data_IF_224852029687
#
_entry.id   IF_224852029687
#
_cell.length_a   1.000
_cell.length_b   1.000
_cell.length_c   1.000
_cell.angle_alpha   90.00
_cell.angle_beta   90.00
_cell.angle_gamma   90.00
#
_symmetry.space_group_name_H-M   'P 1'
#
loop_
_entity.id
_entity.type
_entity.pdbx_description
1 polymer ?
#
# COMPACT_ATOMS: atom_id res chain seq x y z
N UNK A 1 -0.28 2.55 30.94
CA UNK A 1 -0.34 3.03 30.85
C UNK A 1 -0.56 2.98 30.89
N UNK A 2 -0.24 3.07 30.13
CA UNK A 2 -0.05 3.20 30.30
C UNK A 2 0.09 2.92 29.93
N UNK A 3 0.47 3.02 29.78
CA UNK A 3 -0.04 2.82 29.41
C UNK A 3 0.32 2.89 29.57
N UNK A 4 0.19 2.51 29.47
CA UNK A 4 0.16 3.42 29.58
C UNK A 4 0.18 3.02 28.93
N UNK A 5 0.59 3.43 28.97
CA UNK A 5 -0.43 4.12 28.58
C UNK A 5 0.37 3.82 28.43
N UNK A 6 0.23 3.65 28.40
CA UNK A 6 0.42 3.83 27.76
C UNK A 6 0.55 3.07 27.41
N UNK A 7 0.28 2.72 28.90
CA UNK A 7 -0.54 1.53 28.18
C UNK A 7 -1.36 1.39 27.10
N UNK A 8 -1.99 1.79 28.38
CA UNK A 8 -3.51 1.74 27.28
C UNK A 8 -3.37 2.90 26.19
N UNK A 9 -2.66 3.34 26.27
CA UNK A 9 -2.52 4.81 25.52
C UNK A 9 -1.19 3.85 24.31
N UNK A 10 -0.01 3.20 24.54
CA UNK A 10 0.33 2.47 23.57
C UNK A 10 -0.50 1.70 22.92
N UNK A 11 -1.14 0.56 23.49
CA UNK A 11 -2.19 -0.45 22.62
C UNK A 11 -3.10 0.56 21.77
N UNK A 12 -3.59 2.07 22.40
CA UNK A 12 -4.39 2.95 21.22
C UNK A 12 -2.97 2.97 20.24
N UNK A 13 -1.86 3.73 20.30
CA UNK A 13 -1.07 3.81 19.25
C UNK A 13 -0.83 2.41 18.50
N UNK A 14 -0.70 1.61 18.80
CA UNK A 14 -1.04 -0.01 18.52
C UNK A 14 -1.68 -0.11 17.37
N UNK A 15 -3.14 0.15 17.76
CA UNK A 15 -4.19 0.04 16.68
C UNK A 15 -4.22 1.32 15.88
N UNK A 16 -3.49 2.29 15.99
CA UNK A 16 -3.77 3.42 14.78
C UNK A 16 -2.58 2.24 13.89
N UNK A 17 -1.38 2.05 14.30
CA UNK A 17 -0.42 1.17 13.55
C UNK A 17 -1.07 0.32 13.07
N UNK A 18 -1.71 -0.34 12.89
CA UNK A 18 -2.37 -1.43 12.23
C UNK A 18 -2.84 -0.94 11.05
N UNK A 19 -3.39 -0.05 11.45
CA UNK A 19 -4.27 0.40 9.96
C UNK A 19 -3.86 1.58 9.07
N UNK A 20 -2.43 2.31 9.31
CA UNK A 20 -1.88 2.81 9.13
C UNK A 20 -2.06 3.48 7.84
N UNK A 21 -1.56 2.21 6.67
CA UNK A 21 -1.31 2.52 5.63
C UNK A 21 -2.52 2.77 4.91
N UNK A 22 -2.56 4.36 4.85
CA UNK A 22 -3.90 4.67 4.30
C UNK A 22 -3.64 5.65 2.58
N UNK A 23 -2.39 6.17 2.83
CA UNK A 23 -2.14 6.65 1.61
C UNK A 23 -0.46 6.19 0.93
N UNK A 24 -0.12 5.06 0.96
CA UNK A 24 1.48 4.56 0.95
C UNK A 24 0.87 4.95 -0.69
N UNK A 25 2.65 5.42 -0.86
CA UNK A 25 3.09 5.78 -2.55
C UNK A 25 4.19 5.29 -2.69
N UNK A 26 4.38 4.93 -4.08
CA UNK A 26 5.69 4.42 -4.04
C UNK A 26 5.87 4.41 -5.22
N UNK A 27 7.23 4.90 -6.13
CA UNK A 27 7.43 4.85 -7.54
C UNK A 27 8.64 3.67 -7.54
N UNK A 28 8.29 2.71 -8.36
CA UNK A 28 9.23 1.39 -8.86
C UNK A 28 9.87 1.08 -10.35
N UNK A 29 10.75 1.31 -10.39
CA UNK A 29 11.46 1.08 -12.31
C UNK A 29 10.88 -0.35 -12.47
N UNK A 30 11.76 -0.49 -13.80
CA UNK A 30 11.48 -1.69 -14.26
C UNK A 30 11.75 -2.87 -13.71
N UNK A 31 12.60 -2.98 -12.81
CA UNK A 31 13.06 -4.32 -12.49
C UNK A 31 12.47 -3.99 -11.13
N UNK A 32 11.46 -3.04 -10.66
CA UNK A 32 10.74 -3.46 -9.45
C UNK A 32 11.54 -2.97 -8.37
N UNK A 33 12.65 -2.42 -8.52
CA UNK A 33 12.99 -1.68 -7.39
C UNK A 33 12.45 0.02 -7.06
N UNK A 34 11.90 -0.04 -5.81
CA UNK A 34 11.56 1.29 -5.48
C UNK A 34 12.82 1.69 -5.30
N UNK A 35 12.12 3.19 -6.26
CA UNK A 35 13.31 4.04 -6.61
C UNK A 35 12.34 5.65 -5.65
N UNK A 36 11.79 5.62 -5.17
CA UNK A 36 11.19 6.48 -3.96
C UNK A 36 9.18 6.11 -3.32
N UNK A 37 9.46 6.39 -1.87
CA UNK A 37 8.25 5.95 -1.42
C UNK A 37 7.93 7.44 -0.69
N UNK A 38 6.87 7.44 -0.05
CA UNK A 38 6.49 8.25 0.93
C UNK A 38 6.93 7.89 2.70
N UNK A 39 6.91 8.22 3.70
CA UNK A 39 7.16 8.16 4.28
C UNK A 39 5.60 6.94 5.36
N UNK A 40 4.71 6.96 5.24
CA UNK A 40 3.77 5.89 5.49
C UNK A 40 4.28 4.65 4.84
N UNK A 41 4.54 4.52 3.92
CA UNK A 41 5.26 2.98 3.52
C UNK A 41 6.49 2.82 3.60
N UNK A 42 7.66 3.63 3.97
CA UNK A 42 8.40 3.57 4.41
C UNK A 42 8.65 2.55 6.21
N UNK A 43 7.45 3.48 6.55
CA UNK A 43 7.06 2.84 7.76
C UNK A 43 6.51 1.36 7.77
N UNK A 44 5.54 1.20 7.00
CA UNK A 44 5.05 -0.11 6.94
C UNK A 44 5.96 -1.08 6.14
N UNK A 45 6.71 -0.62 5.12
CA UNK A 45 7.55 -1.78 5.02
C UNK A 45 8.86 -1.88 5.56
N UNK A 46 9.40 -1.40 6.28
CA UNK A 46 10.43 -0.85 6.81
C UNK A 46 11.57 -0.55 6.19
N UNK A 47 11.87 -0.41 5.02
CA UNK A 47 12.38 -0.24 4.28
C UNK A 47 13.74 0.38 4.46
N UNK A 48 14.81 -0.38 3.42
CA UNK A 48 16.36 0.34 3.52
C UNK A 48 16.66 0.67 1.85
N UNK A 49 17.86 0.96 1.68
CA UNK A 49 18.15 1.25 0.39
C UNK A 49 17.98 0.16 -0.72
N UNK A 50 17.83 0.01 -1.79
CA UNK A 50 17.50 -0.70 -2.61
C UNK A 50 16.79 -2.14 -2.71
N UNK A 51 15.71 -1.92 -1.70
CA UNK A 51 14.61 -2.52 -1.72
C UNK A 51 13.50 -2.62 -3.03
N UNK A 52 13.23 -4.25 -3.11
CA UNK A 52 12.50 -4.76 -4.35
C UNK A 52 10.88 -4.91 -3.76
N UNK A 53 10.32 -4.12 -4.69
CA UNK A 53 8.84 -4.01 -4.00
C UNK A 53 8.45 -5.80 -3.78
N UNK A 54 8.93 -6.22 -5.06
CA UNK A 54 8.96 -8.16 -4.73
C UNK A 54 9.04 -8.40 -3.72
N UNK A 55 9.70 -8.36 -2.81
CA UNK A 55 10.37 -8.71 -1.77
C UNK A 55 9.15 -8.62 -0.77
N UNK A 56 7.94 -7.68 -0.78
CA UNK A 56 6.86 -7.53 0.25
C UNK A 56 6.23 -7.87 -0.50
N UNK A 57 5.67 -8.33 -1.02
CA UNK A 57 4.79 -9.52 -2.70
C UNK A 57 4.62 -10.58 -1.51
N UNK A 58 3.30 -11.09 -0.88
CA UNK A 58 3.35 -12.13 -1.29
C UNK A 58 3.72 -13.25 -1.90
N UNK A 59 4.24 -14.54 -2.19
CA UNK A 59 4.43 -15.18 -2.62
C UNK A 59 3.24 -15.68 -4.04
N UNK A 60 1.99 -15.94 -3.50
CA UNK A 60 1.12 -16.73 -4.32
C UNK A 60 1.02 -15.32 -4.91
N UNK A 61 0.81 -14.13 -4.87
CA UNK A 61 0.46 -12.46 -5.48
C UNK A 61 1.24 -12.43 -6.34
N UNK A 62 3.14 -12.86 -6.82
CA UNK A 62 3.81 -12.02 -7.21
C UNK A 62 3.22 -12.08 -8.61
N UNK A 63 3.26 -13.45 -9.40
CA UNK A 63 3.09 -13.70 -10.45
C UNK A 63 2.20 -12.48 -11.52
N UNK A 64 0.83 -12.53 -10.80
CA UNK A 64 -0.52 -11.73 -11.06
C UNK A 64 0.34 -9.92 -10.82
N UNK A 65 0.59 -9.94 -10.11
CA UNK A 65 1.13 -8.09 -10.30
C UNK A 65 2.25 -8.19 -10.64
N UNK A 66 2.95 -8.87 -11.64
CA UNK A 66 3.93 -8.85 -12.74
C UNK A 66 3.16 -9.03 -13.91
N UNK A 67 1.89 -10.22 -14.08
CA UNK A 67 1.32 -10.15 -15.02
C UNK A 67 0.54 -8.35 -15.65
N UNK A 68 0.06 -8.50 -14.42
CA UNK A 68 -0.54 -6.91 -14.30
C UNK A 68 0.17 -5.36 -14.90
N UNK A 69 1.80 -5.59 -14.13
CA UNK A 69 2.46 -4.66 -14.55
C UNK A 69 3.29 -4.16 -15.74
N UNK A 70 3.25 -6.03 -16.34
CA UNK A 70 3.86 -6.04 -17.51
C UNK A 70 2.64 -5.67 -19.16
N UNK A 71 1.25 -5.42 -18.59
CA UNK A 71 0.66 -5.66 -19.36
C UNK A 71 -0.55 -4.08 -19.62
N UNK A 72 0.41 -3.38 -18.43
CA UNK A 72 -0.52 -1.68 -18.36
C UNK A 72 0.17 -0.91 -19.79
N UNK A 73 -1.08 -0.27 -20.23
CA UNK A 73 -0.23 0.83 -21.33
C UNK A 73 0.03 1.80 -20.40
N UNK A 74 0.83 2.94 -20.83
CA UNK A 74 0.97 4.31 -19.95
C UNK A 74 0.18 4.95 -20.36
N UNK A 75 -0.02 5.21 -18.91
CA UNK A 75 -1.35 5.84 -18.95
C UNK A 75 -2.57 5.47 -18.54
N UNK A 76 -2.68 4.06 -18.23
CA UNK A 76 -3.68 3.43 -17.63
C UNK A 76 -2.91 3.17 -15.83
N UNK A 77 -4.25 3.06 -15.37
CA UNK A 77 -4.42 2.84 -14.17
C UNK A 77 -5.44 1.21 -13.71
N UNK A 78 -4.82 0.09 -13.01
CA UNK A 78 -5.58 -0.56 -12.80
C UNK A 78 -5.08 -0.77 -11.13
N UNK A 79 -6.40 -1.58 -10.82
CA UNK A 79 -6.32 -1.70 -9.03
C UNK A 79 -6.26 -3.30 -9.02
N UNK A 80 -5.64 -3.43 -7.67
CA UNK A 80 -5.56 -5.65 -7.61
C UNK A 80 -5.44 -5.39 -5.99
N UNK A 81 -5.60 -6.28 -5.29
CA UNK A 81 -5.59 -6.73 -4.11
C UNK A 81 -4.52 -7.77 -3.89
N UNK A 82 -3.58 -7.15 -3.13
CA UNK A 82 -2.27 -8.71 -2.88
C UNK A 82 -2.07 -8.56 -1.31
N UNK A 83 -1.28 -9.70 -1.05
CA UNK A 83 -0.79 -9.32 0.31
C UNK A 83 0.31 -8.74 0.59
N UNK A 84 1.07 -7.95 1.05
CA UNK A 84 1.99 -7.26 1.34
C UNK A 84 2.55 -7.55 2.58
N UNK A 85 3.84 -7.59 3.04
CA UNK A 85 4.34 -7.81 3.88
C UNK A 85 4.72 -6.93 4.94
N UNK A 86 4.83 -6.55 6.40
CA UNK A 86 5.23 -5.39 6.98
C UNK A 86 6.51 -5.80 7.57
N UNK A 87 7.19 -4.88 8.02
CA UNK A 87 7.83 -4.81 9.08
C UNK A 87 8.00 -6.01 10.28
N UNK A 88 7.04 -6.38 10.38
CA UNK A 88 6.83 -7.12 11.34
C UNK A 88 7.05 -8.37 11.05
N UNK A 89 6.85 -8.44 9.48
CA UNK A 89 6.91 -9.72 9.15
C UNK A 89 5.37 -10.77 8.62
N UNK A 90 4.28 -9.87 9.42
CA UNK A 90 3.16 -10.34 9.33
C UNK A 90 2.23 -10.01 7.71
N UNK A 91 1.97 -10.57 7.15
CA UNK A 91 1.00 -10.10 5.57
C UNK A 91 -0.24 -9.47 6.00
N UNK A 92 -0.51 -8.38 4.94
CA UNK A 92 -1.69 -7.79 5.24
C UNK A 92 -2.34 -7.62 3.66
N UNK A 93 -3.80 -7.30 3.74
CA UNK A 93 -4.29 -7.31 2.48
C UNK A 93 -4.50 -6.10 2.04
N UNK A 94 -3.92 -5.55 0.97
CA UNK A 94 -3.34 -3.95 1.09
C UNK A 94 -4.34 -4.14 -0.84
N UNK A 95 -5.05 -2.77 -0.80
CA UNK A 95 -5.56 -2.26 -2.52
C UNK A 95 -4.11 -1.55 -3.14
N UNK A 96 -3.88 -2.34 -4.27
CA UNK A 96 -3.17 -0.94 -4.56
C UNK A 96 -3.42 -1.02 -5.99
N UNK A 97 -3.23 0.21 -6.31
CA UNK A 97 -3.61 1.15 -7.41
C UNK A 97 -2.30 1.27 -8.13
N UNK A 98 -2.07 0.74 -9.16
CA UNK A 98 -0.86 1.02 -10.58
C UNK A 98 -1.11 1.76 -11.70
N UNK A 99 -0.44 2.64 -11.80
CA UNK A 99 -0.32 3.63 -13.19
C UNK A 99 0.99 3.14 -13.74
N UNK A 100 1.09 2.87 -14.77
CA UNK A 100 2.32 2.94 -16.05
C UNK A 100 2.60 4.59 -16.26
N UNK A 101 3.91 4.81 -16.06
CA UNK A 101 4.29 6.32 -16.37
C UNK A 101 5.39 5.98 -16.99
N UNK A 102 5.70 6.79 -18.18
CA UNK A 102 6.81 7.13 -19.06
C UNK A 102 7.36 8.84 -19.22
N UNK A 103 8.69 8.42 -18.65
CA UNK A 103 10.01 9.88 -18.53
C UNK A 103 9.96 10.55 -19.80
N UNK A 104 9.03 11.70 -19.25
CA UNK A 104 9.19 12.52 -20.57
C UNK A 104 10.53 12.56 -21.67
N UNK A 105 10.56 12.83 -23.07
CA UNK A 105 11.88 13.27 -23.51
C UNK A 105 13.59 12.20 -22.99
N UNK A 106 12.91 11.12 -22.50
CA UNK A 106 13.98 9.60 -22.61
C UNK A 106 13.49 8.80 -23.43
N UNK A 107 14.34 7.78 -23.78
CA UNK A 107 14.01 6.63 -24.51
C UNK A 107 12.98 5.83 -24.01
N UNK A 108 11.65 6.22 -23.53
CA UNK A 108 10.78 5.40 -23.16
C UNK A 108 10.69 4.51 -22.13
N UNK A 109 11.85 5.44 -21.20
CA UNK A 109 12.00 4.46 -20.00
C UNK A 109 10.75 4.88 -19.11
N UNK A 110 9.97 3.49 -18.87
CA UNK A 110 8.94 3.35 -17.74
C UNK A 110 9.33 3.43 -16.39
N UNK A 111 7.97 3.34 -15.70
CA UNK A 111 7.76 3.41 -14.44
C UNK A 111 6.81 2.87 -13.87
N UNK A 112 6.52 2.73 -12.33
CA UNK A 112 5.17 2.40 -11.97
C UNK A 112 4.86 3.56 -10.87
N UNK A 113 3.94 4.01 -10.74
CA UNK A 113 3.74 4.53 -9.60
C UNK A 113 2.44 3.88 -8.93
N UNK A 114 2.77 3.15 -7.68
CA UNK A 114 1.74 2.47 -6.47
C UNK A 114 1.11 3.40 -5.71
N UNK A 115 -0.59 3.09 -5.37
CA UNK A 115 -0.79 3.99 -4.41
C UNK A 115 -1.23 3.03 -3.68
N UNK A 116 -1.43 2.82 -2.34
CA UNK A 116 -1.51 1.28 -1.48
C UNK A 116 -1.83 1.53 -0.20
N UNK A 117 -3.28 0.89 0.05
CA UNK A 117 -4.02 1.30 1.08
C UNK A 117 -4.56 -0.23 1.56
N UNK A 118 -4.12 -0.43 3.33
CA UNK A 118 -4.79 -1.39 3.99
C UNK A 118 -6.11 -1.34 3.48
N UNK A 119 -6.50 -3.02 3.19
CA UNK A 119 -7.95 -3.29 2.87
C UNK A 119 -9.01 -3.05 4.62
N UNK A 120 -8.27 -3.04 5.60
CA UNK A 120 -8.99 -3.04 7.12
C UNK A 120 -8.85 -1.32 7.13
N UNK A 121 -8.40 -0.64 7.06
CA UNK A 121 -8.38 0.82 6.83
C UNK A 121 -10.33 0.74 5.96
N UNK A 122 -9.75 0.42 4.63
CA UNK A 122 -11.39 0.90 3.50
C UNK A 122 -12.36 0.13 4.10
N UNK A 123 -12.55 -1.06 4.82
CA UNK A 123 -13.95 -1.40 5.22
C UNK A 123 -13.97 -0.88 6.62
N UNK A 124 -12.87 -0.50 7.22
CA UNK A 124 -13.62 0.88 8.47
C UNK A 124 -14.26 1.65 8.25
N UNK A 125 -13.75 2.09 7.33
CA UNK A 125 -14.45 3.52 6.39
C UNK A 125 -15.76 3.10 5.77
N UNK A 126 -15.84 2.55 5.33
CA UNK A 126 -17.22 1.60 4.42
C UNK A 126 -18.30 1.61 5.81
N UNK A 127 -17.68 0.80 6.90
CA UNK A 127 -18.65 1.00 8.10
C UNK A 127 -19.25 2.15 8.86
N UNK A 128 -18.19 3.37 8.89
CA UNK A 128 -18.73 4.22 9.15
C UNK A 128 -19.61 5.41 8.60
N UNK A 129 -19.50 4.79 6.86
CA UNK A 129 -20.23 5.52 6.18
C UNK A 129 -21.56 5.06 5.84
N UNK A 130 -21.72 3.70 6.15
CA UNK A 130 -22.89 3.11 6.20
C UNK A 130 -23.92 3.46 7.31
N UNK A 131 -23.08 3.81 8.57
CA UNK A 131 -23.86 4.31 9.60
C UNK A 131 -24.40 5.65 9.69
N UNK A 132 -23.54 6.61 9.00
CA UNK A 132 -24.15 7.57 8.83
C UNK A 132 -25.20 7.73 7.59
N UNK A 133 -25.48 7.06 6.56
CA UNK A 133 -26.49 6.77 5.74
C UNK A 133 -27.75 6.39 6.51
N UNK A 134 -27.46 5.32 7.21
CA UNK A 134 -28.60 4.96 7.90
C UNK A 134 -29.01 5.30 8.83
N UNK A 135 -28.44 6.36 9.64
CA UNK A 135 -28.63 7.98 10.45
C UNK A 135 -29.58 8.90 9.70
N UNK A 136 -29.23 8.95 8.66
CA UNK A 136 -29.33 10.04 7.65
C UNK A 136 -30.78 9.65 7.08
N UNK A 137 -31.25 8.22 7.02
CA UNK A 137 -32.50 8.05 6.20
C UNK A 137 -33.61 7.76 7.65
N UNK A 138 -33.26 7.51 9.05
CA UNK A 138 -34.07 7.44 9.65
C UNK A 138 -34.53 9.26 10.21
#
# INVERSE_FOLDING_TARGET
MISDNHNAYNNYNNYIDEYELTNGYAVVDRNFSIVTANEPMYLFLGMSKHYSIMDAIHQVDIDDFIDVANSLRPGIKKSMCIRMRRIDNSYRWVIVDIEKKVIPNTDSSEYLELHISDVLFIRELNKKLQQQIKAFKN
#
